data_IF_439769337224
#
_entry.id   IF_439769337224
#
_cell.length_a   1.000
_cell.length_b   1.000
_cell.length_c   1.000
_cell.angle_alpha   90.00
_cell.angle_beta   90.00
_cell.angle_gamma   90.00
#
_symmetry.space_group_name_H-M   'P 1'
#
loop_
_entity.id
_entity.type
_entity.pdbx_description
1 polymer ?
#
# COMPACT_ATOMS: atom_id res chain seq x y z
N UNK A 1 -1.34 -18.15 16.17
CA UNK A 1 -1.41 -18.04 14.25
C UNK A 1 -0.21 -17.25 13.91
N UNK A 2 0.59 -18.28 12.89
CA UNK A 2 2.17 -17.97 12.18
C UNK A 2 1.29 -17.11 10.82
N UNK A 3 2.17 -16.03 11.37
CA UNK A 3 2.08 -14.88 10.31
C UNK A 3 2.44 -15.29 8.65
N UNK A 4 1.77 -14.03 7.80
CA UNK A 4 2.03 -15.08 6.04
C UNK A 4 3.67 -14.71 6.09
N UNK A 5 3.96 -15.83 5.80
CA UNK A 5 5.43 -16.15 5.83
C UNK A 5 6.32 -16.22 7.00
N UNK A 6 5.56 -16.60 7.77
CA UNK A 6 6.36 -16.64 9.20
C UNK A 6 7.46 -15.28 9.97
N UNK A 7 6.57 -13.72 9.12
CA UNK A 7 6.97 -12.73 9.68
C UNK A 7 7.07 -12.23 11.02
N UNK A 8 6.84 -13.11 11.32
CA UNK A 8 6.77 -13.37 13.79
C UNK A 8 7.56 -14.34 13.91
N UNK A 9 8.27 -14.71 13.30
CA UNK A 9 9.44 -15.81 13.41
C UNK A 9 10.92 -15.64 12.90
N UNK A 10 11.71 -15.85 14.24
CA UNK A 10 13.57 -15.96 13.66
C UNK A 10 13.71 -16.90 12.54
N UNK A 11 14.94 -17.02 12.12
CA UNK A 11 15.22 -17.55 11.19
C UNK A 11 15.20 -19.22 11.86
N UNK A 12 16.15 -19.19 12.80
CA UNK A 12 16.26 -20.74 13.80
C UNK A 12 14.42 -20.86 13.98
N UNK A 13 13.75 -20.33 14.57
CA UNK A 13 12.33 -20.68 14.33
C UNK A 13 11.39 -21.49 13.58
N UNK A 14 12.11 -20.74 12.59
CA UNK A 14 11.38 -20.96 10.82
C UNK A 14 11.99 -22.43 10.61
N UNK A 15 13.41 -22.72 10.45
CA UNK A 15 13.96 -23.75 10.58
C UNK A 15 13.91 -24.44 11.52
N UNK A 16 13.34 -25.13 12.58
CA UNK A 16 13.28 -25.64 13.81
C UNK A 16 11.19 -25.95 13.17
N UNK A 17 10.53 -25.54 12.83
CA UNK A 17 9.16 -25.80 12.03
C UNK A 17 9.64 -26.34 10.96
N UNK A 18 10.34 -26.15 10.31
CA UNK A 18 10.33 -26.37 8.83
C UNK A 18 10.80 -28.06 8.88
N UNK A 19 12.07 -28.47 9.99
CA UNK A 19 12.53 -29.86 10.02
C UNK A 19 11.29 -30.72 11.08
N UNK A 20 10.62 -29.50 12.25
CA UNK A 20 9.36 -31.05 12.93
C UNK A 20 8.24 -31.12 11.70
N UNK A 21 8.06 -30.28 10.85
CA UNK A 21 7.28 -30.64 9.48
C UNK A 21 7.58 -31.68 8.82
N UNK A 22 8.78 -31.89 8.47
CA UNK A 22 9.51 -33.31 7.72
C UNK A 22 9.34 -34.01 8.46
N UNK A 23 9.92 -34.58 9.97
CA UNK A 23 10.17 -35.55 10.92
C UNK A 23 8.29 -35.84 10.76
N UNK A 24 7.61 -34.99 10.95
CA UNK A 24 6.31 -35.73 11.62
C UNK A 24 5.61 -36.49 10.15
N UNK A 25 6.24 -36.17 9.06
CA UNK A 25 5.80 -36.64 7.84
C UNK A 25 5.74 -37.97 7.46
N UNK A 26 6.76 -38.79 9.31
CA UNK A 26 7.16 -40.35 9.05
C UNK A 26 7.75 -41.01 7.38
N UNK A 27 8.17 -40.21 6.51
CA UNK A 27 8.48 -41.03 5.36
C UNK A 27 9.69 -41.77 5.49
N UNK A 28 9.90 -42.49 4.45
CA UNK A 28 11.68 -43.48 4.77
C UNK A 28 12.46 -42.64 4.23
N UNK A 29 12.71 -41.48 3.72
CA UNK A 29 14.07 -40.82 2.83
C UNK A 29 13.44 -39.76 3.61
N UNK A 30 14.44 -38.97 4.33
CA UNK A 30 14.65 -37.59 4.73
C UNK A 30 16.05 -36.68 3.79
N UNK A 31 15.75 -35.76 2.95
CA UNK A 31 16.20 -34.97 2.58
C UNK A 31 16.61 -33.66 3.17
N UNK A 32 17.61 -33.16 4.07
CA UNK A 32 17.79 -32.13 4.53
C UNK A 32 19.00 -31.48 4.31
N UNK A 33 18.52 -30.36 3.37
CA UNK A 33 19.02 -29.14 3.09
C UNK A 33 19.28 -27.88 3.65
N UNK A 34 21.15 -28.21 4.41
CA UNK A 34 21.09 -27.58 5.98
C UNK A 34 20.23 -26.94 7.01
N UNK A 35 19.83 -27.93 7.74
CA UNK A 35 18.28 -27.62 8.53
C UNK A 35 19.08 -26.80 9.46
N UNK A 36 20.37 -26.45 10.31
CA UNK A 36 20.63 -25.86 11.36
C UNK A 36 21.56 -24.84 11.43
N UNK A 37 21.37 -24.29 10.24
CA UNK A 37 22.92 -23.30 10.28
C UNK A 37 21.95 -21.98 10.72
N UNK A 38 20.69 -22.01 10.93
CA UNK A 38 19.98 -20.57 11.44
C UNK A 38 19.82 -20.70 12.64
N UNK A 39 20.49 -22.07 13.60
CA UNK A 39 20.21 -22.36 15.07
C UNK A 39 21.52 -21.72 15.90
N UNK A 40 21.25 -21.59 16.94
CA UNK A 40 22.66 -21.76 17.83
C UNK A 40 23.17 -22.89 17.79
N UNK A 41 24.49 -22.57 17.87
CA UNK A 41 24.87 -24.29 18.36
C UNK A 41 25.08 -25.27 19.18
N UNK A 42 24.69 -24.84 20.18
CA UNK A 42 24.02 -25.59 21.58
C UNK A 42 22.70 -26.17 21.25
N UNK A 43 21.58 -25.56 20.82
CA UNK A 43 20.78 -25.94 20.03
C UNK A 43 20.73 -27.18 18.61
N UNK A 44 21.71 -26.59 18.47
CA UNK A 44 21.63 -27.06 16.60
C UNK A 44 22.22 -28.92 17.01
N UNK A 45 23.35 -28.80 18.33
CA UNK A 45 23.97 -30.60 18.52
C UNK A 45 22.81 -31.13 19.29
N UNK A 46 22.04 -30.42 20.28
CA UNK A 46 20.66 -30.87 20.62
C UNK A 46 19.75 -31.68 19.91
N UNK A 47 19.45 -31.16 18.56
CA UNK A 47 18.77 -31.27 17.62
C UNK A 47 19.36 -31.90 17.08
N UNK A 48 20.44 -32.24 16.65
CA UNK A 48 20.80 -33.42 15.79
C UNK A 48 21.60 -34.68 16.69
N UNK A 49 21.34 -34.50 17.98
CA UNK A 49 21.44 -35.84 18.97
C UNK A 49 19.91 -36.64 19.11
N UNK A 50 19.09 -35.73 19.05
CA UNK A 50 17.67 -35.94 19.56
C UNK A 50 16.98 -36.65 18.37
N UNK A 51 16.97 -35.45 17.03
CA UNK A 51 16.17 -35.44 15.63
C UNK A 51 17.29 -36.38 14.77
N UNK A 52 18.62 -35.91 14.37
CA UNK A 52 18.92 -36.66 13.46
C UNK A 52 20.37 -37.47 12.83
N UNK A 53 20.54 -37.31 14.36
CA UNK A 53 22.09 -38.42 14.51
C UNK A 53 22.06 -39.73 14.42
N UNK A 54 22.72 -40.47 14.71
CA UNK A 54 22.59 -41.94 14.57
C UNK A 54 21.90 -42.80 16.05
N UNK A 55 21.57 -42.05 16.68
CA UNK A 55 20.64 -42.51 18.14
C UNK A 55 19.66 -41.45 18.24
N UNK A 56 19.28 -41.02 17.09
CA UNK A 56 17.91 -40.16 17.27
C UNK A 56 16.44 -40.57 16.84
N UNK A 57 15.38 -39.84 16.40
CA UNK A 57 14.00 -40.12 16.43
C UNK A 57 14.01 -40.91 14.81
N UNK A 58 15.05 -40.50 13.83
CA UNK A 58 15.45 -40.91 12.61
C UNK A 58 15.95 -42.25 12.76
N UNK A 59 16.41 -42.70 13.53
CA UNK A 59 17.17 -44.27 13.22
C UNK A 59 16.60 -45.24 12.66
N UNK A 60 17.24 -46.02 12.15
CA UNK A 60 16.73 -46.61 10.74
C UNK A 60 15.88 -46.20 9.74
N UNK A 61 16.15 -45.31 9.64
CA UNK A 61 15.95 -44.22 8.13
C UNK A 61 16.85 -43.59 6.92
N UNK A 62 16.96 -43.54 5.54
CA UNK A 62 17.70 -43.31 5.18
C UNK A 62 17.97 -42.10 4.94
N UNK A 63 18.64 -41.02 5.14
CA UNK A 63 18.83 -39.60 5.67
C UNK A 63 20.40 -39.22 4.24
N UNK A 64 19.45 -38.23 4.30
CA UNK A 64 20.60 -37.17 3.12
C UNK A 64 20.77 -35.79 3.89
N UNK A 65 22.32 -35.25 4.61
CA UNK A 65 22.54 -34.41 4.92
C UNK A 65 23.53 -33.88 4.15
N UNK A 66 22.33 -32.09 3.73
CA UNK A 66 24.13 -31.19 3.25
C UNK A 66 24.23 -30.11 4.44
N UNK A 67 25.14 -30.21 4.59
CA UNK A 67 25.82 -29.24 6.11
C UNK A 67 26.87 -28.46 5.62
N UNK A 68 26.91 -27.18 5.79
CA UNK A 68 28.62 -26.57 5.90
C UNK A 68 29.37 -26.77 6.66
N UNK A 69 28.56 -27.32 8.01
CA UNK A 69 28.83 -27.34 9.44
C UNK A 69 29.91 -29.39 9.90
N UNK A 70 30.81 -28.98 9.33
CA UNK A 70 31.82 -30.42 9.57
C UNK A 70 31.52 -31.19 10.62
N UNK A 71 31.78 -30.45 11.99
CA UNK A 71 31.56 -31.24 12.74
C UNK A 71 30.67 -32.23 13.38
N UNK A 72 29.25 -32.19 12.40
CA UNK A 72 27.86 -32.75 12.11
C UNK A 72 27.94 -33.94 11.05
N UNK A 73 29.25 -33.97 10.91
CA UNK A 73 29.69 -34.80 9.81
C UNK A 73 30.48 -35.57 9.82
N UNK A 74 31.20 -35.75 11.08
CA UNK A 74 31.97 -36.67 11.53
C UNK A 74 31.05 -38.20 12.14
N UNK A 75 29.93 -38.01 12.62
CA UNK A 75 28.87 -39.25 13.11
C UNK A 75 27.85 -39.81 11.74
N UNK A 76 28.55 -39.46 10.77
CA UNK A 76 27.81 -39.85 9.28
C UNK A 76 28.64 -41.39 9.01
N UNK A 77 27.94 -42.13 8.24
CA UNK A 77 27.97 -43.58 7.95
C UNK A 77 28.69 -43.38 6.33
N UNK A 78 28.22 -42.05 5.89
CA UNK A 78 29.13 -42.23 4.14
C UNK A 78 29.39 -40.30 4.23
N UNK A 79 30.32 -39.53 3.70
CA UNK A 79 30.70 -38.32 3.19
C UNK A 79 31.13 -38.27 2.11
N UNK A 80 30.21 -37.12 1.11
CA UNK A 80 30.56 -36.97 -0.15
C UNK A 80 30.83 -35.58 -0.49
N UNK A 81 31.81 -34.93 -0.95
CA UNK A 81 32.41 -33.85 -1.10
C UNK A 81 31.94 -34.01 -2.45
N UNK A 82 31.21 -32.33 -2.88
CA UNK A 82 30.83 -32.06 -4.34
C UNK A 82 31.40 -30.93 -4.23
N UNK A 83 32.56 -30.68 -5.41
CA UNK A 83 33.71 -29.76 -5.96
C UNK A 83 33.12 -29.59 -7.82
N UNK A 84 32.61 -28.63 -8.15
CA UNK A 84 32.48 -27.93 -9.61
C UNK A 84 31.54 -29.12 -10.32
N UNK A 85 30.35 -29.55 -9.41
CA UNK A 85 29.28 -30.87 -9.93
C UNK A 85 29.88 -32.27 -9.76
N UNK A 86 31.31 -32.36 -9.31
CA UNK A 86 32.04 -33.66 -9.30
C UNK A 86 31.41 -34.18 -8.13
N UNK A 87 31.36 -35.27 -7.82
CA UNK A 87 31.37 -36.32 -6.51
C UNK A 87 32.41 -37.05 -5.91
N UNK A 88 33.21 -36.68 -5.45
CA UNK A 88 34.36 -37.51 -4.70
C UNK A 88 33.69 -38.18 -2.98
N UNK A 89 33.77 -39.55 -3.10
CA UNK A 89 33.84 -39.85 -1.92
C UNK A 89 35.04 -39.89 -0.61
N UNK A 90 34.69 -39.47 0.19
CA UNK A 90 35.85 -39.41 1.36
C UNK A 90 36.10 -40.41 2.34
N UNK A 91 37.45 -40.79 2.52
CA UNK A 91 37.71 -42.09 3.08
C UNK A 91 37.36 -42.11 4.74
N UNK A 92 37.37 -42.54 5.27
CA UNK A 92 36.75 -42.33 6.45
C UNK A 92 37.62 -41.95 7.84
N UNK A 93 39.09 -42.28 6.77
CA UNK A 93 40.86 -42.08 7.78
C UNK A 93 40.78 -40.39 7.81
N UNK A 94 40.10 -39.90 6.62
CA UNK A 94 40.22 -38.34 6.49
C UNK A 94 39.38 -37.55 7.20
N UNK A 95 38.68 -38.18 8.03
CA UNK A 95 37.39 -37.70 9.18
C UNK A 95 38.09 -36.53 9.96
N UNK A 96 39.30 -36.90 10.92
CA UNK A 96 40.33 -35.99 11.95
C UNK A 96 40.80 -34.96 11.09
N UNK A 97 41.01 -34.51 10.11
CA UNK A 97 42.01 -33.97 8.96
C UNK A 97 40.90 -32.31 8.95
N UNK A 98 39.85 -32.96 8.82
CA UNK A 98 38.51 -31.87 8.59
C UNK A 98 37.94 -30.86 9.50
N UNK A 99 38.41 -31.40 10.96
CA UNK A 99 38.44 -30.90 12.27
C UNK A 99 39.46 -29.48 12.06
N UNK A 100 40.60 -29.90 11.80
CA UNK A 100 41.58 -29.07 12.07
C UNK A 100 41.15 -28.14 10.94
N UNK A 101 40.58 -28.17 9.88
CA UNK A 101 40.74 -26.79 9.23
C UNK A 101 39.25 -25.88 9.11
N UNK A 102 38.21 -26.12 10.60
CA UNK A 102 37.43 -25.30 11.03
C UNK A 102 37.67 -24.66 11.89
N UNK A 103 38.79 -25.25 12.86
CA UNK A 103 39.29 -24.60 14.02
C UNK A 103 40.36 -23.79 13.77
N UNK A 104 40.58 -23.28 12.48
CA UNK A 104 41.35 -22.46 12.08
C UNK A 104 40.58 -20.71 11.52
N UNK A 105 39.16 -21.15 11.04
CA UNK A 105 38.51 -20.21 10.71
C UNK A 105 37.33 -19.87 11.52
N UNK A 106 37.42 -20.47 12.68
CA UNK A 106 36.59 -19.81 14.51
C UNK A 106 37.28 -18.95 14.93
N UNK A 107 38.67 -18.58 14.87
CA UNK A 107 39.11 -17.39 15.91
C UNK A 107 38.91 -16.13 15.32
N UNK A 108 38.17 -15.88 14.33
CA UNK A 108 37.71 -14.69 14.31
C UNK A 108 36.54 -13.92 14.32
N UNK A 109 35.48 -14.62 14.77
CA UNK A 109 33.75 -14.33 14.98
C UNK A 109 33.55 -14.66 15.97
N UNK A 110 33.92 -14.56 16.98
CA UNK A 110 33.29 -14.81 18.72
C UNK A 110 33.57 -13.53 19.46
N UNK A 111 32.92 -12.55 19.40
CA UNK A 111 32.37 -11.72 20.56
C UNK A 111 31.35 -10.97 19.67
N UNK A 112 30.16 -11.45 19.36
CA UNK A 112 28.85 -10.56 19.98
C UNK A 112 27.71 -11.19 20.50
N UNK A 113 27.89 -10.99 22.20
CA UNK A 113 27.02 -11.46 22.89
C UNK A 113 25.84 -10.71 22.18
N UNK A 114 24.49 -11.03 21.54
CA UNK A 114 23.20 -10.39 21.44
C UNK A 114 22.47 -10.78 22.50
N UNK A 115 21.60 -10.04 22.49
CA UNK A 115 20.51 -9.99 24.30
C UNK A 115 19.26 -10.58 23.24
N UNK A 116 18.99 -11.69 23.49
CA UNK A 116 17.70 -12.02 23.44
C UNK A 116 16.43 -11.43 24.22
N UNK A 117 16.62 -10.93 25.29
CA UNK A 117 15.64 -10.13 25.91
C UNK A 117 15.49 -8.77 25.40
N UNK A 118 15.71 -8.30 24.71
CA UNK A 118 15.78 -7.12 23.70
C UNK A 118 14.61 -6.92 22.25
N UNK A 119 14.31 -7.94 21.29
CA UNK A 119 14.10 -8.35 20.30
C UNK A 119 12.64 -8.58 20.57
N UNK A 120 12.16 -9.34 21.79
CA UNK A 120 10.60 -9.63 21.94
C UNK A 120 10.05 -7.89 22.67
N UNK A 121 10.70 -7.50 23.19
CA UNK A 121 10.11 -6.03 23.40
C UNK A 121 10.20 -5.41 22.34
N UNK A 122 11.09 -5.32 21.83
CA UNK A 122 11.23 -3.85 20.31
C UNK A 122 9.98 -4.12 19.34
N UNK A 123 9.78 -5.79 19.02
CA UNK A 123 8.59 -5.73 18.65
C UNK A 123 7.56 -6.02 18.83
N UNK A 124 6.89 -6.02 20.43
CA UNK A 124 5.72 -5.42 20.62
C UNK A 124 5.60 -3.68 21.26
N UNK A 125 7.25 -3.21 21.02
CA UNK A 125 6.72 -1.96 20.97
C UNK A 125 7.12 -1.07 19.65
N UNK A 126 7.26 -1.58 18.45
CA UNK A 126 7.28 -1.61 17.09
C UNK A 126 5.62 -1.34 16.68
N UNK A 127 5.24 -2.61 17.26
CA UNK A 127 3.60 -2.59 17.04
C UNK A 127 2.56 -1.52 17.75
N UNK A 128 3.36 -1.23 18.66
CA UNK A 128 2.52 0.22 19.82
C UNK A 128 2.44 1.32 19.03
N UNK A 129 4.34 1.18 18.63
CA UNK A 129 4.61 2.42 17.75
C UNK A 129 3.95 3.03 16.35
N UNK A 130 3.42 1.84 15.14
CA UNK A 130 2.77 1.89 14.12
C UNK A 130 1.42 1.98 14.48
N UNK A 131 0.89 3.60 14.73
CA UNK A 131 -0.66 3.82 14.53
C UNK A 131 -1.30 2.91 13.38
N UNK A 132 -2.23 2.46 13.58
CA UNK A 132 -3.12 0.95 13.15
C UNK A 132 -4.02 2.60 12.44
N UNK A 133 -4.45 2.06 11.26
CA UNK A 133 -5.21 3.31 10.40
C UNK A 133 -6.76 3.16 10.86
N UNK A 134 -6.71 4.32 11.28
CA UNK A 134 -8.34 4.72 12.04
C UNK A 134 -8.98 5.17 10.13
N UNK A 135 -9.56 4.40 9.89
CA UNK A 135 -10.93 4.20 8.91
C UNK A 135 -11.34 5.68 9.02
N UNK A 136 -10.84 7.02 8.74
CA UNK A 136 -11.35 8.04 9.17
C UNK A 136 -13.35 7.73 8.47
N UNK A 137 -14.31 7.23 9.32
CA UNK A 137 -15.87 7.03 9.25
C UNK A 137 -15.97 8.27 9.32
N UNK A 138 -16.14 9.37 7.97
CA UNK A 138 -16.88 10.75 8.30
C UNK A 138 -16.85 10.59 6.35
N UNK A 139 -18.08 11.84 6.14
CA UNK A 139 -17.61 12.49 4.85
C UNK A 139 -16.51 13.12 4.86
N UNK A 140 -16.54 13.01 3.47
CA UNK A 140 -14.89 13.85 2.85
C UNK A 140 -15.35 15.22 3.41
N UNK A 141 -13.89 16.22 3.31
CA UNK A 141 -14.20 17.70 3.63
C UNK A 141 -14.27 18.25 2.80
N UNK A 142 -15.50 19.19 2.29
CA UNK A 142 -15.82 20.00 1.19
C UNK A 142 -14.11 20.97 0.55
N UNK A 143 -13.23 20.90 1.74
CA UNK A 143 -12.30 21.65 1.24
C UNK A 143 -11.06 20.94 0.75
N UNK A 144 -11.28 19.25 0.45
CA UNK A 144 -10.50 18.33 -0.49
C UNK A 144 -11.25 18.74 -2.23
N UNK A 145 -12.13 18.82 -2.18
CA UNK A 145 -13.04 18.67 -3.39
C UNK A 145 -12.39 20.24 -4.24
N UNK A 146 -12.80 20.99 -3.15
CA UNK A 146 -12.32 22.21 -3.95
C UNK A 146 -10.92 22.56 -4.39
N UNK A 147 -9.72 21.91 -3.39
CA UNK A 147 -8.31 22.07 -3.69
C UNK A 147 -8.11 21.09 -4.84
N UNK A 148 -8.93 20.57 -5.51
CA UNK A 148 -8.43 19.58 -6.43
C UNK A 148 -8.67 20.43 -7.93
N UNK A 149 -10.39 21.62 -7.76
CA UNK A 149 -10.41 21.80 -9.03
C UNK A 149 -10.03 23.46 -8.58
N UNK A 150 -9.71 23.48 -7.76
CA UNK A 150 -8.95 25.21 -7.34
C UNK A 150 -7.70 25.40 -7.55
N UNK A 151 -6.90 23.87 -7.88
CA UNK A 151 -5.32 24.16 -7.91
C UNK A 151 -4.56 24.63 -9.52
N UNK A 152 -3.74 25.45 -9.08
CA UNK A 152 -3.02 25.82 -10.20
C UNK A 152 -2.90 25.28 -11.86
N UNK A 153 -2.89 26.39 -12.47
CA UNK A 153 -2.27 27.60 -13.03
C UNK A 153 -3.57 28.27 -12.41
N UNK A 154 -4.83 27.81 -13.35
CA UNK A 154 -6.05 28.51 -13.50
C UNK A 154 -7.04 29.04 -12.12
N UNK A 155 -6.72 27.96 -11.18
CA UNK A 155 -7.42 27.95 -9.41
C UNK A 155 -8.90 28.52 -9.95
N UNK A 156 -9.66 29.09 -9.35
CA UNK A 156 -11.38 29.70 -9.67
C UNK A 156 -11.54 30.10 -10.81
N UNK A 157 -10.54 30.39 -11.57
CA UNK A 157 -11.22 30.79 -13.43
C UNK A 157 -11.09 29.83 -14.00
N UNK A 158 -10.48 28.68 -13.65
CA UNK A 158 -10.45 27.16 -14.37
C UNK A 158 -11.47 26.47 -14.33
N UNK A 159 -12.25 26.90 -12.97
CA UNK A 159 -13.14 25.69 -12.15
C UNK A 159 -14.62 26.65 -12.70
N UNK A 160 -14.82 27.63 -12.97
CA UNK A 160 -15.89 28.53 -13.64
C UNK A 160 -15.99 28.30 -14.84
N UNK A 161 -15.04 28.36 -15.50
CA UNK A 161 -14.92 27.92 -17.29
C UNK A 161 -15.10 26.39 -17.01
N UNK A 162 -14.42 25.53 -16.67
CA UNK A 162 -15.14 24.23 -16.84
C UNK A 162 -16.66 23.98 -16.27
N UNK A 163 -17.47 24.76 -15.43
CA UNK A 163 -18.68 24.77 -15.46
C UNK A 163 -19.33 25.06 -16.33
N UNK A 164 -19.12 26.37 -17.45
CA UNK A 164 -19.14 26.88 -18.43
C UNK A 164 -19.46 25.90 -19.98
N UNK A 165 -17.89 24.98 -19.72
CA UNK A 165 -17.85 24.29 -20.89
C UNK A 165 -18.84 23.02 -20.71
N UNK A 166 -19.12 22.59 -19.70
CA UNK A 166 -20.19 21.51 -19.14
C UNK A 166 -21.25 21.57 -19.08
N UNK A 167 -21.66 23.00 -18.73
CA UNK A 167 -23.18 23.30 -18.97
C UNK A 167 -23.57 23.75 -20.57
N UNK A 168 -22.45 24.01 -21.08
CA UNK A 168 -22.36 24.54 -22.63
C UNK A 168 -22.65 23.58 -23.43
N UNK A 169 -22.26 21.98 -23.42
CA UNK A 169 -22.43 20.92 -23.77
C UNK A 169 -23.79 20.11 -23.42
N UNK A 170 -24.44 20.49 -22.73
CA UNK A 170 -25.47 19.92 -22.24
C UNK A 170 -26.57 20.70 -22.82
N UNK A 171 -26.44 22.29 -22.32
CA UNK A 171 -27.44 22.69 -23.45
C UNK A 171 -27.54 22.65 -25.09
N UNK A 172 -26.29 22.23 -26.01
CA UNK A 172 -26.31 22.19 -27.26
C UNK A 172 -27.05 20.91 -27.67
N UNK A 173 -26.80 19.67 -26.55
CA UNK A 173 -26.98 18.06 -26.82
C UNK A 173 -28.96 18.57 -26.61
N UNK A 174 -29.47 18.90 -25.49
CA UNK A 174 -30.72 19.24 -25.29
C UNK A 174 -31.93 20.11 -26.33
N UNK A 175 -30.84 20.82 -26.62
CA UNK A 175 -31.07 21.78 -28.31
C UNK A 175 -31.25 20.97 -29.57
N UNK A 176 -29.90 20.16 -29.61
CA UNK A 176 -30.24 18.99 -30.75
C UNK A 176 -31.28 18.21 -30.78
N UNK A 177 -31.71 17.43 -29.48
CA UNK A 177 -32.92 16.77 -29.56
C UNK A 177 -33.90 17.36 -29.89
N UNK A 178 -34.10 18.78 -29.39
CA UNK A 178 -35.91 19.61 -29.64
C UNK A 178 -35.71 19.98 -30.56
N UNK A 179 -34.95 20.20 -31.38
CA UNK A 179 -34.48 20.42 -32.54
C UNK A 179 -34.95 19.28 -33.54
N UNK A 180 -34.41 18.41 -33.69
CA UNK A 180 -35.45 17.07 -34.31
C UNK A 180 -36.53 16.26 -34.08
N UNK A 181 -36.84 16.94 -32.72
CA UNK A 181 -38.43 16.56 -32.37
C UNK A 181 -39.43 17.56 -32.96
N UNK A 182 -38.96 19.01 -33.26
CA UNK A 182 -39.72 20.35 -34.01
C UNK A 182 -39.69 19.59 -35.48
N UNK A 183 -38.35 18.81 -35.89
CA UNK A 183 -38.47 18.99 -37.34
C UNK A 183 -39.57 17.59 -37.32
N UNK A 184 -39.16 16.57 -36.64
CA UNK A 184 -40.23 15.20 -37.09
C UNK A 184 -41.46 15.59 -36.91
N UNK A 185 -42.13 16.92 -36.20
CA UNK A 185 -43.61 17.42 -36.62
C UNK A 185 -44.14 17.92 -37.27
N UNK A 186 -43.29 18.39 -38.14
CA UNK A 186 -43.30 19.24 -39.48
C UNK A 186 -43.62 18.57 -40.89
N UNK A 187 -44.68 19.23 -41.75
CA UNK A 187 -45.56 18.47 -42.87
C UNK A 187 -44.40 17.88 -43.56
N UNK A 188 -44.97 16.92 -44.30
CA UNK A 188 -43.92 15.88 -45.27
C UNK A 188 -43.43 16.83 -46.08
N UNK A 189 -43.90 18.14 -46.78
CA UNK A 189 -43.18 18.58 -47.68
C UNK A 189 -41.96 19.52 -47.27
N UNK A 190 -41.94 20.48 -46.04
CA UNK A 190 -41.39 20.42 -45.52
C UNK A 190 -40.08 19.51 -44.23
N UNK A 191 -40.54 18.71 -44.25
CA UNK A 191 -39.33 17.43 -43.32
C UNK A 191 -38.32 17.19 -44.80
N UNK A 192 -38.84 17.23 -46.19
CA UNK A 192 -37.66 16.85 -47.09
C UNK A 192 -36.86 18.27 -47.50
N UNK A 193 -37.58 19.08 -46.82
CA UNK A 193 -36.39 20.09 -46.98
C UNK A 193 -34.68 20.39 -46.44
N UNK A 194 -33.87 20.51 -47.55
CA UNK A 194 -32.31 19.97 -47.22
C UNK A 194 -32.28 21.06 -45.45
N UNK A 195 -32.98 22.25 -45.40
CA UNK A 195 -32.68 23.47 -44.30
C UNK A 195 -32.78 22.99 -43.42
N UNK A 196 -33.64 22.03 -42.62
CA UNK A 196 -33.59 21.37 -41.77
C UNK A 196 -32.79 20.23 -40.83
N UNK A 197 -32.11 19.77 -41.90
CA UNK A 197 -31.71 18.46 -42.18
C UNK A 197 -29.67 19.14 -42.41
N UNK A 198 -29.53 20.46 -42.65
CA UNK A 198 -28.01 21.15 -42.00
C UNK A 198 -27.75 21.51 -40.79
N UNK A 199 -28.88 22.28 -40.50
CA UNK A 199 -29.33 22.87 -39.29
C UNK A 199 -28.91 21.77 -38.23
N UNK A 200 -29.94 20.65 -38.45
CA UNK A 200 -29.41 19.84 -37.46
C UNK A 200 -27.88 19.21 -37.12
N UNK A 201 -27.27 18.84 -38.48
CA UNK A 201 -25.80 18.14 -38.81
C UNK A 201 -24.99 19.41 -38.20
N UNK A 202 -25.58 20.59 -38.75
CA UNK A 202 -24.34 21.56 -38.12
C UNK A 202 -24.68 21.78 -36.71
N UNK A 203 -25.83 21.75 -35.41
CA UNK A 203 -25.81 21.82 -34.66
C UNK A 203 -24.80 20.39 -33.83
N UNK A 204 -25.62 19.47 -34.36
CA UNK A 204 -24.70 17.90 -33.89
C UNK A 204 -22.90 18.06 -34.29
N UNK A 205 -22.75 18.73 -35.04
CA UNK A 205 -20.94 18.41 -35.82
C UNK A 205 -20.39 20.12 -34.22
N UNK A 206 -21.48 20.83 -33.89
CA UNK A 206 -21.00 21.69 -32.53
C UNK A 206 -21.16 21.24 -32.07
N UNK A 207 -21.84 20.46 -30.72
CA UNK A 207 -21.98 19.71 -30.10
C UNK A 207 -20.92 18.74 -29.96
N UNK A 208 -20.59 18.18 -30.59
CA UNK A 208 -18.91 17.33 -31.02
C UNK A 208 -17.88 17.61 -30.57
N UNK A 209 -17.51 18.88 -31.19
CA UNK A 209 -16.79 19.94 -31.15
C UNK A 209 -16.58 20.26 -29.60
N UNK A 210 -17.45 20.56 -29.25
CA UNK A 210 -17.64 21.24 -27.61
C UNK A 210 -17.16 20.03 -26.44
N UNK A 211 -18.13 18.62 -27.24
CA UNK A 211 -17.69 17.49 -26.03
C UNK A 211 -16.34 17.43 -26.34
N UNK A 212 -15.39 17.26 -26.88
CA UNK A 212 -14.19 17.24 -27.67
C UNK A 212 -13.29 18.08 -26.56
N UNK A 213 -13.63 19.60 -26.98
CA UNK A 213 -13.12 20.28 -26.21
C UNK A 213 -13.19 20.29 -24.33
N UNK A 214 -14.52 20.16 -23.97
CA UNK A 214 -14.47 19.62 -22.85
C UNK A 214 -14.08 18.83 -22.13
N UNK A 215 -14.11 17.71 -22.58
CA UNK A 215 -13.23 16.06 -22.53
C UNK A 215 -12.43 16.52 -21.94
N UNK A 216 -11.07 17.16 -23.03
CA UNK A 216 -9.96 17.65 -23.12
C UNK A 216 -9.77 18.93 -21.39
N UNK A 217 -10.57 19.70 -21.77
CA UNK A 217 -10.10 20.60 -20.70
C UNK A 217 -10.60 20.16 -19.09
N UNK A 218 -11.41 18.85 -18.86
CA UNK A 218 -11.67 18.80 -17.53
C UNK A 218 -10.85 17.94 -17.34
N UNK A 219 -10.35 16.96 -18.28
CA UNK A 219 -9.44 16.19 -18.09
C UNK A 219 -8.28 16.80 -17.51
N UNK A 220 -7.59 17.98 -18.46
CA UNK A 220 -6.75 19.07 -17.93
C UNK A 220 -6.55 19.14 -16.26
N UNK A 221 -7.88 19.80 -16.10
CA UNK A 221 -7.68 20.39 -14.73
C UNK A 221 -7.31 19.82 -13.66
N UNK A 222 -8.17 18.31 -14.15
CA UNK A 222 -7.84 17.08 -13.34
C UNK A 222 -6.49 16.38 -13.06
N UNK A 223 -5.46 16.74 -14.17
CA UNK A 223 -4.25 16.76 -14.00
C UNK A 223 -3.49 17.70 -13.21
N UNK A 224 -3.64 18.99 -13.33
CA UNK A 224 -3.16 20.00 -12.39
C UNK A 224 -3.54 19.96 -11.52
N UNK A 225 -5.04 19.15 -10.80
CA UNK A 225 -5.00 18.94 -9.61
C UNK A 225 -4.54 17.83 -9.08
N UNK A 226 -4.44 16.68 -9.61
CA UNK A 226 -3.30 15.67 -9.47
C UNK A 226 -2.02 15.92 -8.97
N UNK A 227 -1.90 16.61 -9.97
CA UNK A 227 0.12 16.88 -9.58
C UNK A 227 0.37 18.16 -8.58
N UNK A 228 -0.51 18.53 -8.45
CA UNK A 228 -1.03 19.48 -7.42
C UNK A 228 -0.79 18.94 -5.90
N UNK A 229 -1.61 18.04 -5.96
CA UNK A 229 -1.78 16.87 -4.56
C UNK A 229 -0.59 16.45 -4.53
N UNK A 230 0.06 15.86 -5.32
CA UNK A 230 0.93 14.96 -5.08
C UNK A 230 2.61 15.90 -5.04
N UNK A 231 2.55 17.10 -5.35
CA UNK A 231 3.73 18.11 -4.93
C UNK A 231 3.55 18.77 -3.61
N UNK A 232 2.60 18.69 -2.84
CA UNK A 232 2.09 19.05 -1.81
C UNK A 232 2.67 17.96 -0.82
N UNK A 233 1.89 16.60 -1.15
CA UNK A 233 2.34 15.64 -0.44
C UNK A 233 3.82 15.30 -0.30
N UNK A 234 4.34 15.50 -1.77
CA UNK A 234 6.23 14.96 -1.44
C UNK A 234 6.88 16.15 -1.25
N UNK A 235 6.40 17.55 -0.89
CA UNK A 235 7.27 18.74 -0.14
C UNK A 235 6.81 18.15 1.45
N UNK A 236 5.77 17.65 2.20
CA UNK A 236 4.88 17.53 3.08
C UNK A 236 5.98 16.38 3.54
N UNK A 237 6.32 15.72 3.43
CA UNK A 237 7.23 14.36 3.15
C UNK A 237 8.47 14.53 3.71
N UNK A 238 9.38 15.45 2.87
CA UNK A 238 10.40 15.44 2.67
C UNK A 238 10.79 17.08 3.96
N UNK A 239 10.02 17.56 4.38
CA UNK A 239 9.85 18.51 5.71
C UNK A 239 9.17 18.49 6.80
N UNK A 240 8.63 17.35 7.08
CA UNK A 240 7.90 16.62 7.93
C UNK A 240 9.43 16.13 9.54
N UNK A 241 8.83 16.16 10.69
CA UNK A 241 9.93 15.80 11.36
C UNK A 241 10.22 14.27 11.54
N UNK A 242 11.27 13.80 11.70
CA UNK A 242 11.71 12.17 11.78
C UNK A 242 10.99 11.33 12.57
N UNK A 243 10.23 11.74 13.70
CA UNK A 243 9.12 11.25 14.29
C UNK A 243 8.32 10.46 13.40
N UNK A 244 7.83 11.43 12.16
CA UNK A 244 6.61 11.04 11.73
C UNK A 244 6.90 9.26 10.93
N UNK A 245 8.33 9.16 10.51
CA UNK A 245 8.86 8.68 9.70
C UNK A 245 8.83 7.11 10.75
N UNK A 246 9.13 7.04 12.14
CA UNK A 246 9.46 6.19 13.27
C UNK A 246 8.05 5.71 13.34
N UNK A 247 7.03 6.29 13.16
CA UNK A 247 5.61 6.04 13.38
C UNK A 247 4.71 5.75 11.95
N UNK A 248 5.61 6.01 10.73
CA UNK A 248 4.74 5.20 9.52
C UNK A 248 5.54 4.55 8.47
N UNK A 249 5.36 3.40 8.50
CA UNK A 249 6.61 2.37 7.78
C UNK A 249 6.18 2.79 6.30
N UNK A 250 7.65 2.95 6.14
CA UNK A 250 7.92 3.00 4.39
C UNK A 250 6.68 2.99 3.51
N UNK A 251 6.23 1.40 4.01
CA UNK A 251 5.18 0.80 2.27
C UNK A 251 4.18 1.60 2.71
N UNK A 252 4.12 1.82 3.88
CA UNK A 252 2.57 3.03 4.05
C UNK A 252 3.29 4.12 2.84
N UNK A 253 4.05 4.86 3.20
CA UNK A 253 4.07 6.17 2.66
C UNK A 253 4.18 5.72 0.86
N UNK A 254 5.25 4.74 0.76
CA UNK A 254 5.24 4.32 -0.97
C UNK A 254 3.56 3.69 -1.33
N UNK A 255 3.07 3.34 -0.70
CA UNK A 255 1.44 3.19 -0.98
C UNK A 255 0.45 4.49 -1.63
N UNK A 256 0.67 6.05 -0.45
CA UNK A 256 -0.14 6.66 -0.54
C UNK A 256 0.67 7.10 -2.48
N UNK A 257 1.65 7.10 -2.30
CA UNK A 257 2.56 8.07 -3.63
C UNK A 257 2.19 7.36 -4.71
N UNK A 258 2.32 5.68 -4.51
CA UNK A 258 1.49 4.89 -5.36
C UNK A 258 0.51 4.56 -5.99
N UNK A 259 -0.10 4.10 -5.34
CA UNK A 259 -1.57 3.70 -5.63
C UNK A 259 -2.64 4.86 -5.10
N UNK A 260 -2.46 5.43 -4.12
CA UNK A 260 -3.86 6.46 -3.91
C UNK A 260 -3.36 7.58 -5.05
N UNK A 261 -2.11 7.90 -5.58
CA UNK A 261 -1.82 8.54 -6.30
C UNK A 261 -2.46 8.46 -7.95
N UNK A 262 -2.10 6.55 -8.03
CA UNK A 262 -2.78 6.24 -8.98
C UNK A 262 -4.47 6.38 -9.67
N UNK A 263 -4.84 6.11 -8.17
CA UNK A 263 -6.66 6.33 -8.12
C UNK A 263 -6.80 7.74 -8.88
N UNK A 264 -6.14 8.93 -8.25
CA UNK A 264 -6.12 10.72 -8.22
C UNK A 264 -5.78 10.59 -9.91
N UNK A 265 -5.27 9.26 -10.53
CA UNK A 265 -4.56 10.45 -11.80
C UNK A 265 -5.74 9.34 -12.72
N UNK A 266 -6.19 8.15 -12.91
CA UNK A 266 -6.80 7.55 -13.72
C UNK A 266 -8.35 7.16 -13.66
N UNK A 267 -8.60 6.96 -12.17
CA UNK A 267 -9.91 6.55 -11.65
C UNK A 267 -10.93 7.68 -11.29
N UNK A 268 -10.47 8.58 -10.32
CA UNK A 268 -10.92 9.56 -9.99
C UNK A 268 -11.82 10.59 -11.53
N UNK A 269 -10.56 10.86 -12.52
CA UNK A 269 -11.50 11.78 -13.62
C UNK A 269 -11.91 11.24 -14.14
N UNK A 270 -12.30 9.89 -14.60
CA UNK A 270 -13.33 9.19 -15.51
C UNK A 270 -14.66 9.16 -14.43
N UNK A 271 -14.72 9.12 -13.04
CA UNK A 271 -15.72 9.14 -11.96
C UNK A 271 -16.63 10.40 -12.13
N UNK A 272 -15.58 11.50 -11.86
CA UNK A 272 -16.03 12.84 -12.01
C UNK A 272 -16.70 13.18 -13.05
N UNK A 273 -16.31 13.08 -14.38
CA UNK A 273 -16.55 13.13 -16.16
C UNK A 273 -17.74 12.70 -15.74
N UNK A 274 -18.03 11.70 -15.60
CA UNK A 274 -19.13 10.35 -15.56
C UNK A 274 -20.39 10.96 -14.72
N UNK A 275 -19.98 10.96 -13.23
CA UNK A 275 -21.25 11.58 -12.32
C UNK A 275 -21.01 13.02 -12.58
N UNK A 276 -20.79 14.15 -13.05
CA UNK A 276 -20.99 15.28 -13.40
C UNK A 276 -22.35 15.30 -14.90
N UNK A 277 -21.73 14.51 -15.53
CA UNK A 277 -22.66 14.94 -17.02
C UNK A 277 -23.83 13.72 -16.49
N UNK A 278 -23.99 13.08 -15.91
CA UNK A 278 -25.54 12.32 -15.47
C UNK A 278 -26.13 13.35 -14.86
N UNK A 279 -25.51 14.07 -13.55
CA UNK A 279 -26.34 15.33 -13.14
C UNK A 279 -26.83 16.20 -13.88
N UNK A 280 -25.81 16.54 -15.15
CA UNK A 280 -26.74 17.73 -15.46
C UNK A 280 -27.45 16.97 -16.44
N UNK A 281 -27.11 15.83 -17.45
CA UNK A 281 -28.22 15.23 -18.12
C UNK A 281 -29.12 14.78 -17.23
N UNK A 282 -29.76 14.77 -16.11
CA UNK A 282 -30.83 14.51 -15.36
C UNK A 282 -31.20 15.53 -15.20
N UNK A 283 -30.89 17.09 -15.01
CA UNK A 283 -31.07 18.02 -14.93
C UNK A 283 -31.93 18.64 -15.76
N UNK A 284 -31.61 18.81 -17.10
CA UNK A 284 -31.84 18.88 -18.35
C UNK A 284 -32.66 18.47 -18.37
N UNK A 285 -32.92 17.24 -18.49
CA UNK A 285 -33.92 16.33 -18.76
C UNK A 285 -35.66 16.96 -17.86
N UNK A 286 -34.96 17.36 -16.90
CA UNK A 286 -36.22 17.93 -15.95
C UNK A 286 -36.93 19.03 -16.56
N UNK A 287 -35.98 19.84 -17.28
CA UNK A 287 -35.97 21.10 -17.48
C UNK A 287 -36.94 21.23 -18.87
N UNK A 288 -36.76 20.23 -19.30
CA UNK A 288 -37.14 19.82 -21.06
C UNK A 288 -38.81 19.45 -20.76
N UNK A 289 -38.64 18.01 -19.85
CA UNK A 289 -40.02 17.85 -19.23
C UNK A 289 -41.15 19.00 -18.73
N UNK A 290 -40.28 19.71 -17.64
CA UNK A 290 -41.45 21.02 -17.25
C UNK A 290 -41.63 21.56 -18.15
N UNK A 291 -41.15 22.10 -19.39
CA UNK A 291 -40.91 23.10 -20.48
C UNK A 291 -42.78 22.20 -21.21
N UNK A 292 -42.20 21.49 -21.60
CA UNK A 292 -43.28 19.97 -22.88
C UNK A 292 -44.52 19.80 -21.58
N UNK A 293 -44.91 19.87 -20.73
CA UNK A 293 -45.88 19.09 -19.80
C UNK A 293 -45.64 19.42 -18.21
N UNK A 294 -46.03 20.19 -17.79
CA UNK A 294 -45.62 20.43 -16.42
C UNK A 294 -46.57 19.87 -15.59
N UNK A 295 -47.03 19.12 -15.52
CA UNK A 295 -48.28 17.95 -15.01
C UNK A 295 -47.18 17.12 -14.17
N UNK A 296 -46.03 16.30 -15.42
CA UNK A 296 -45.69 15.72 -15.04
C UNK A 296 -44.71 15.57 -14.17
N UNK A 297 -44.07 16.92 -13.68
CA UNK A 297 -43.33 17.58 -12.51
C UNK A 297 -44.46 17.26 -11.09
N UNK A 298 -45.52 17.02 -11.16
CA UNK A 298 -45.75 16.29 -9.86
C UNK A 298 -45.63 15.21 -9.38
N UNK A 299 -45.60 14.21 -10.63
CA UNK A 299 -45.50 12.85 -10.52
C UNK A 299 -43.76 12.72 -10.50
N UNK A 300 -43.35 13.43 -10.92
CA UNK A 300 -41.98 13.40 -10.38
C UNK A 300 -41.19 13.50 -8.87
N UNK A 301 -42.01 14.56 -8.45
CA UNK A 301 -41.43 15.04 -6.92
C UNK A 301 -42.24 14.13 -6.19
N UNK A 302 -43.34 13.25 -6.12
CA UNK A 302 -43.62 11.77 -5.75
C UNK A 302 -42.61 10.82 -5.55
N UNK A 303 -42.23 10.83 -6.77
CA UNK A 303 -41.18 9.91 -7.23
C UNK A 303 -39.70 9.68 -6.72
N UNK A 304 -39.31 11.43 -6.30
CA UNK A 304 -37.97 11.36 -5.74
C UNK A 304 -37.51 11.02 -4.79
N UNK A 305 -38.93 10.93 -3.54
CA UNK A 305 -38.28 10.85 -2.10
C UNK A 305 -38.35 8.75 -1.97
N UNK A 306 -38.78 8.26 -3.01
CA UNK A 306 -38.83 6.89 -3.62
C UNK A 306 -37.55 6.78 -3.85
N UNK A 307 -37.07 7.59 -4.58
CA UNK A 307 -35.40 6.83 -5.50
C UNK A 307 -34.38 7.46 -4.28
N UNK A 308 -34.46 8.49 -3.75
CA UNK A 308 -33.85 8.84 -2.29
C UNK A 308 -33.80 7.45 -1.45
N UNK A 309 -34.71 7.10 -1.13
CA UNK A 309 -35.19 6.15 -0.41
C UNK A 309 -33.95 4.60 -1.04
N UNK A 310 -34.67 4.34 -2.40
CA UNK A 310 -33.74 3.33 -2.90
C UNK A 310 -32.48 3.27 -2.89
N UNK A 311 -32.11 4.88 -3.01
CA UNK A 311 -30.52 5.44 -3.28
C UNK A 311 -29.58 4.90 -1.93
N UNK A 312 -30.76 5.45 -0.93
CA UNK A 312 -29.80 5.02 0.55
C UNK A 312 -29.53 3.55 0.87
N UNK A 313 -30.51 2.65 0.50
CA UNK A 313 -30.92 0.91 0.79
C UNK A 313 -29.75 0.53 0.11
N UNK A 314 -29.39 1.00 -1.21
CA UNK A 314 -28.82 0.50 -2.44
C UNK A 314 -26.84 0.84 -1.49
N UNK A 315 -26.78 2.19 -1.41
CA UNK A 315 -25.49 2.57 -1.09
C UNK A 315 -24.88 1.89 0.86
N UNK A 316 -25.96 1.36 1.41
CA UNK A 316 -26.12 0.27 2.54
C UNK A 316 -25.08 -1.15 1.90
N UNK A 317 -26.00 -1.37 0.74
CA UNK A 317 -25.59 -3.00 0.27
C UNK A 317 -24.56 -2.97 -0.35
N UNK A 318 -24.39 -1.72 -1.16
CA UNK A 318 -23.08 -2.16 -2.15
C UNK A 318 -21.55 -1.73 -1.25
N UNK A 319 -21.79 -1.23 -0.42
CA UNK A 319 -20.64 -0.89 0.77
C UNK A 319 -20.22 -2.12 1.27
N UNK A 320 -21.26 -2.86 2.24
CA UNK A 320 -21.04 -4.09 2.48
C UNK A 320 -20.88 -5.44 1.44
N UNK A 321 -21.56 -5.18 0.37
CA UNK A 321 -20.78 -6.16 -1.11
C UNK A 321 -19.08 -6.20 -1.23
N UNK A 322 -18.85 -4.71 -1.28
CA UNK A 322 -17.04 -4.67 -1.56
C UNK A 322 -16.46 -4.95 -0.47
N UNK A 323 -17.08 -4.85 0.57
CA UNK A 323 -16.19 -5.41 2.08
C UNK A 323 -16.35 -6.88 1.57
N UNK A 324 -17.23 -7.47 1.61
CA UNK A 324 -17.53 -8.72 1.75
C UNK A 324 -16.81 -9.10 0.26
N UNK A 325 -16.63 -8.69 -0.77
CA UNK A 325 -15.57 -9.32 -2.04
C UNK A 325 -14.26 -9.06 -1.55
N UNK A 326 -13.95 -7.96 -1.07
CA UNK A 326 -12.27 -7.75 -0.52
C UNK A 326 -11.85 -8.81 0.56
N UNK A 327 -12.41 -9.27 1.50
CA UNK A 327 -12.34 -9.62 2.59
C UNK A 327 -12.32 -11.60 1.92
N UNK A 328 -12.85 -11.82 1.17
CA UNK A 328 -13.59 -12.99 0.31
C UNK A 328 -12.15 -13.24 -0.75
N UNK A 329 -11.77 -12.22 -1.56
CA UNK A 329 -10.21 -12.57 -2.14
C UNK A 329 -9.25 -12.56 -2.09
N UNK A 330 -8.85 -11.98 -0.62
CA UNK A 330 -7.70 -11.65 0.07
C UNK A 330 -6.90 -13.41 0.60
N UNK A 331 -8.11 -14.08 0.62
CA UNK A 331 -7.56 -15.38 1.36
C UNK A 331 -7.04 -16.17 0.08
N UNK A 332 -7.91 -16.04 -1.53
CA UNK A 332 -7.32 -16.66 -1.85
C UNK A 332 -6.06 -16.26 -2.58
N UNK A 333 -6.03 -15.20 -3.00
CA UNK A 333 -4.47 -14.86 -3.35
C UNK A 333 -3.40 -15.04 -2.33
N UNK A 334 -3.66 -14.80 -1.49
CA UNK A 334 -2.97 -15.47 0.07
C UNK A 334 -2.47 -16.97 -0.06
N UNK A 335 -3.38 -17.91 -0.54
CA UNK A 335 -3.02 -19.44 -0.96
C UNK A 335 -2.68 -19.40 -2.00
N UNK A 336 -2.75 -18.97 -2.97
CA UNK A 336 -2.10 -18.78 -4.79
C UNK A 336 -0.64 -18.65 -4.36
N UNK A 337 -0.19 -17.39 -3.18
CA UNK A 337 1.12 -17.07 -3.29
C UNK A 337 1.85 -18.39 -2.14
N UNK A 338 1.27 -18.42 -1.33
CA UNK A 338 1.51 -19.50 -0.39
C UNK A 338 1.74 -21.01 -1.27
N UNK A 339 1.13 -21.10 -2.39
CA UNK A 339 1.02 -22.31 -2.68
C UNK A 339 2.10 -22.27 -3.89
N UNK A 340 2.65 -21.08 -4.40
CA UNK A 340 3.64 -21.08 -5.49
C UNK A 340 5.02 -20.43 -4.95
N UNK A 341 5.32 -20.23 -3.18
CA UNK A 341 5.84 -20.04 -2.77
C UNK A 341 7.00 -21.61 -2.09
N UNK A 342 5.42 -22.68 -1.78
CA UNK A 342 5.81 -23.91 -1.73
C UNK A 342 5.79 -24.80 -2.29
N UNK A 343 5.79 -24.47 -3.55
CA UNK A 343 5.41 -25.63 -5.09
C UNK A 343 6.29 -26.99 -4.39
N UNK A 344 7.79 -26.97 -4.06
CA UNK A 344 8.69 -27.68 -4.01
C UNK A 344 8.11 -28.71 -3.01
N UNK A 345 8.01 -28.17 -1.50
CA UNK A 345 7.56 -28.86 -0.62
C UNK A 345 5.97 -29.56 -0.65
N UNK A 346 5.09 -28.60 -1.10
CA UNK A 346 3.85 -29.29 -1.60
C UNK A 346 4.10 -30.49 -2.59
N UNK A 347 4.58 -31.01 -3.51
CA UNK A 347 5.63 -31.82 -4.39
C UNK A 347 5.77 -33.09 -3.38
N UNK A 348 6.87 -32.91 -2.51
CA UNK A 348 8.03 -33.57 -1.83
C UNK A 348 7.01 -34.29 -0.57
N UNK A 349 5.89 -33.34 -0.47
CA UNK A 349 4.88 -34.29 0.69
C UNK A 349 3.51 -34.87 0.06
N UNK A 350 3.28 -34.88 -0.74
CA UNK A 350 2.46 -35.38 -2.11
C UNK A 350 0.95 -35.12 -1.05
N UNK A 351 0.90 -34.04 -1.18
CA UNK A 351 0.08 -33.22 -0.51
C UNK A 351 -1.15 -32.61 -1.43
N UNK A 352 -0.92 -32.44 -2.90
CA UNK A 352 -1.60 -31.65 -4.08
C UNK A 352 -3.40 -31.93 -4.22
N UNK A 353 -3.63 -33.41 -3.97
CA UNK A 353 -5.52 -33.88 -4.10
C UNK A 353 -6.02 -32.77 -2.32
N UNK A 354 -5.25 -32.61 -1.27
CA UNK A 354 -5.61 -32.28 -0.14
C UNK A 354 -6.12 -30.68 -1.07
N UNK A 355 -5.28 -29.85 -1.43
CA UNK A 355 -5.33 -28.49 -1.93
C UNK A 355 -6.04 -28.50 -2.43
N UNK A 356 -6.21 -29.44 -3.85
CA UNK A 356 -7.62 -29.62 -4.80
C UNK A 356 -9.23 -29.65 -4.20
N UNK A 357 -9.38 -30.39 -3.07
CA UNK A 357 -10.30 -30.14 -2.70
C UNK A 357 -10.94 -28.72 -2.34
N UNK A 358 -10.17 -27.77 -1.83
CA UNK A 358 -10.60 -26.48 -0.65
C UNK A 358 -11.09 -25.25 -1.38
N UNK A 359 -11.02 -25.65 -2.93
CA UNK A 359 -11.76 -24.66 -3.42
C UNK A 359 -11.67 -25.13 -5.59
N UNK A 360 -12.79 -25.14 -5.86
CA UNK A 360 -13.04 -25.38 -6.96
C UNK A 360 -13.02 -23.92 -7.74
N UNK A 361 -11.53 -23.67 -8.60
CA UNK A 361 -11.51 -22.29 -9.17
C UNK A 361 -12.64 -21.78 -9.79
N UNK A 362 -13.81 -22.73 -10.97
CA UNK A 362 -14.56 -22.42 -11.95
C UNK A 362 -15.93 -22.03 -10.93
N UNK A 363 -15.87 -22.76 -10.11
CA UNK A 363 -17.01 -22.25 -9.00
C UNK A 363 -16.99 -20.77 -8.68
N UNK A 364 -15.35 -20.60 -8.08
CA UNK A 364 -15.07 -19.67 -7.50
C UNK A 364 -14.99 -18.12 -8.71
N UNK A 365 -14.35 -18.50 -9.48
CA UNK A 365 -14.00 -17.70 -10.85
C UNK A 365 -15.97 -16.89 -11.05
N UNK A 366 -16.61 -18.33 -11.41
CA UNK A 366 -17.93 -17.97 -12.09
C UNK A 366 -19.15 -17.12 -10.40
N UNK A 367 -18.39 -17.38 -9.46
CA UNK A 367 -19.05 -16.58 -8.74
C UNK A 367 -19.02 -15.03 -8.18
N UNK A 368 -17.54 -14.83 -8.45
CA UNK A 368 -17.04 -13.67 -8.53
C UNK A 368 -17.73 -12.54 -9.74
N UNK A 369 -17.43 -13.35 -11.00
CA UNK A 369 -17.95 -12.81 -12.30
C UNK A 369 -19.57 -12.50 -12.19
N UNK A 370 -20.32 -13.21 -11.41
CA UNK A 370 -21.78 -12.75 -11.32
C UNK A 370 -21.84 -12.03 -10.36
N UNK A 371 -21.42 -11.64 -9.02
CA UNK A 371 -21.23 -10.88 -8.31
C UNK A 371 -20.81 -8.98 -8.70
N UNK A 372 -19.69 -9.45 -10.14
CA UNK A 372 -19.21 -8.22 -10.94
C UNK A 372 -20.34 -7.79 -11.77
N UNK A 373 -21.52 -8.45 -12.33
CA UNK A 373 -22.27 -8.47 -13.35
C UNK A 373 -23.41 -7.99 -12.50
N UNK A 374 -23.26 -8.49 -11.06
CA UNK A 374 -24.95 -7.48 -10.56
C UNK A 374 -24.24 -6.32 -9.78
N UNK A 375 -23.07 -6.53 -9.89
CA UNK A 375 -22.92 -4.92 -9.54
C UNK A 375 -23.16 -3.98 -10.79
N UNK A 376 -23.25 -4.27 -12.27
CA UNK A 376 -23.14 -3.50 -13.27
C UNK A 376 -24.71 -3.59 -13.68
N UNK A 377 -25.46 -4.10 -13.33
CA UNK A 377 -26.98 -4.36 -13.40
C UNK A 377 -28.00 -3.00 -12.97
N UNK A 378 -27.38 -2.59 -12.07
CA UNK A 378 -27.70 -1.52 -10.91
C UNK A 378 -27.61 0.25 -11.19
N UNK A 379 -28.00 0.70 -11.66
CA UNK A 379 -27.99 2.17 -11.40
C UNK A 379 -27.17 3.11 -11.43
N UNK A 380 -26.38 3.50 -12.99
CA UNK A 380 -24.86 3.58 -13.67
C UNK A 380 -24.54 5.24 -12.42
N UNK A 381 -25.82 5.85 -12.47
CA UNK A 381 -25.51 7.52 -11.50
C UNK A 381 -25.06 7.20 -10.24
N UNK A 382 -25.84 6.46 -9.36
CA UNK A 382 -25.93 6.15 -8.21
C UNK A 382 -24.49 5.75 -7.92
N UNK A 383 -24.17 4.71 -8.71
CA UNK A 383 -22.73 3.53 -8.40
C UNK A 383 -21.39 5.02 -9.11
N UNK A 384 -21.35 5.97 -9.84
CA UNK A 384 -20.66 6.25 -10.09
C UNK A 384 -20.17 7.57 -8.80
N UNK A 385 -21.80 8.03 -8.33
CA UNK A 385 -21.42 8.81 -7.21
C UNK A 385 -20.76 8.40 -5.86
N UNK A 386 -20.99 7.49 -5.50
CA UNK A 386 -20.45 6.62 -5.05
C UNK A 386 -18.89 5.89 -5.13
N UNK A 387 -18.33 5.73 -6.34
CA UNK A 387 -17.34 5.52 -6.81
C UNK A 387 -16.09 6.67 -6.53
N UNK A 388 -16.67 7.65 -7.21
CA UNK A 388 -16.27 9.13 -6.74
C UNK A 388 -16.25 9.56 -5.71
N UNK A 389 -17.00 9.39 -4.12
CA UNK A 389 -16.60 9.40 -2.97
C UNK A 389 -15.89 8.14 -2.24
N UNK A 390 -16.02 7.23 -3.08
CA UNK A 390 -14.44 6.38 -2.76
C UNK A 390 -12.68 6.70 -3.01
N UNK A 391 -13.13 6.74 -4.63
CA UNK A 391 -11.63 7.61 -4.70
C UNK A 391 -11.22 9.02 -4.08
N UNK A 392 -12.17 9.49 -4.22
CA UNK A 392 -11.68 10.64 -2.98
C UNK A 392 -11.29 10.49 -1.62
N UNK A 393 -11.64 9.59 -1.03
CA UNK A 393 -11.12 8.97 0.10
C UNK A 393 -9.63 8.69 -0.06
N UNK A 394 -8.83 8.61 -1.07
CA UNK A 394 -7.08 8.32 -1.71
C UNK A 394 -7.29 9.95 -2.00
N UNK A 395 -7.33 10.72 -2.13
CA UNK A 395 -7.15 11.95 -2.34
C UNK A 395 -7.11 12.97 -1.06
N UNK A 396 -8.59 12.46 -0.14
CA UNK A 396 -7.73 13.14 1.37
C UNK A 396 -7.06 12.76 2.17
N UNK A 397 -6.69 10.95 1.59
CA UNK A 397 -5.09 10.67 2.49
C UNK A 397 -3.88 11.56 1.59
N UNK A 398 -3.76 10.99 0.84
CA UNK A 398 -2.76 12.63 -0.24
C UNK A 398 -3.12 13.92 0.41
N UNK A 399 -3.66 14.26 0.52
CA UNK A 399 -4.05 15.57 1.28
C UNK A 399 -3.73 15.74 2.96
N UNK A 400 -3.28 15.09 3.61
CA UNK A 400 -3.36 15.27 4.81
C UNK A 400 -2.00 15.12 4.90
N UNK A 401 -1.03 14.38 4.41
CA UNK A 401 0.49 13.91 3.84
C UNK A 401 0.99 15.28 3.65
N UNK A 402 0.07 16.25 2.46
CA UNK A 402 0.04 17.77 2.67
C UNK A 402 -0.06 18.96 3.46
N UNK A 403 -0.36 18.19 4.57
CA UNK A 403 -0.85 19.22 5.87
C UNK A 403 0.20 18.47 7.02
N UNK A 404 1.37 17.82 6.67
CA UNK A 404 2.17 17.34 7.94
C UNK A 404 2.79 19.04 8.54
N UNK A 405 3.07 18.55 9.56
CA UNK A 405 3.92 19.14 10.78
C UNK A 405 5.75 19.70 10.20
N UNK A 406 5.65 20.74 9.58
CA UNK A 406 6.92 20.56 9.16
C UNK A 406 7.76 21.24 10.42
N UNK A 407 9.20 21.10 10.00
CA UNK A 407 9.93 21.52 10.53
C UNK A 407 10.05 23.04 10.91
N UNK A 408 10.32 23.11 12.81
CA UNK A 408 10.11 25.07 12.71
C UNK A 408 10.73 25.84 12.34
N UNK A 409 11.62 25.62 11.93
CA UNK A 409 13.07 26.82 10.54
C UNK A 409 11.87 27.02 9.15
N UNK A 410 10.43 26.37 9.21
CA UNK A 410 9.91 26.73 8.33
C UNK A 410 8.22 27.34 8.42
N UNK A 411 7.92 27.10 10.02
CA UNK A 411 6.42 27.47 10.11
C UNK A 411 5.78 28.86 10.71
N UNK A 412 7.02 29.29 11.08
CA UNK A 412 6.64 30.83 11.40
C UNK A 412 6.84 31.70 10.08
N UNK A 413 5.82 32.82 10.27
CA UNK A 413 5.61 33.72 9.29
C UNK A 413 7.09 34.65 10.09
N UNK A 414 8.02 34.16 10.65
CA UNK A 414 9.21 34.59 11.91
C UNK A 414 10.38 34.26 10.83
N UNK A 415 10.21 33.85 9.37
CA UNK A 415 11.37 33.43 8.39
C UNK A 415 12.55 34.90 8.76
N UNK A 416 11.94 35.66 9.10
CA UNK A 416 12.55 37.35 8.71
C UNK A 416 13.03 37.48 10.20
N UNK A 417 12.66 36.96 11.07
CA UNK A 417 13.85 37.13 12.15
C UNK A 417 14.91 36.08 12.45
N UNK A 418 15.19 34.84 11.49
CA UNK A 418 16.18 33.99 11.27
C UNK A 418 17.16 34.79 11.21
N UNK A 419 18.03 34.99 12.52
CA UNK A 419 19.99 35.19 12.74
C UNK A 419 20.31 34.16 11.44
N UNK A 420 20.50 35.06 10.14
CA UNK A 420 21.63 34.05 9.69
C UNK A 420 22.83 34.18 10.51
N UNK A 421 23.87 32.95 10.46
CA UNK A 421 24.56 32.92 11.26
C UNK A 421 25.86 33.62 9.82
N UNK A 422 27.11 34.48 10.73
CA UNK A 422 27.93 35.21 9.72
C UNK A 422 28.67 34.10 8.40
N UNK A 423 28.80 34.78 7.30
CA UNK A 423 30.10 34.44 6.05
C UNK A 423 31.22 33.23 7.28
N UNK A 424 31.46 33.73 8.19
CA UNK A 424 32.45 32.96 8.76
C UNK A 424 32.39 31.48 9.44
N UNK A 425 31.05 31.77 9.77
CA UNK A 425 30.10 30.88 10.18
C UNK A 425 30.66 29.06 9.99
N UNK A 426 31.40 28.14 10.18
CA UNK A 426 32.06 27.89 11.71
C UNK A 426 33.29 28.50 11.70
N UNK A 427 33.51 29.29 12.52
CA UNK A 427 35.41 29.59 12.59
C UNK A 427 35.64 29.00 13.49
N UNK A 428 35.41 28.98 14.77
CA UNK A 428 36.29 28.11 15.38
C UNK A 428 35.05 26.80 16.25
N UNK A 429 34.96 26.14 15.78
CA UNK A 429 33.98 24.93 16.24
C UNK A 429 34.16 24.72 17.50
N UNK A 430 33.93 25.38 18.49
CA UNK A 430 33.68 25.34 19.97
C UNK A 430 32.05 24.73 19.92
N UNK A 431 31.83 24.21 21.00
CA UNK A 431 30.89 23.31 20.85
C UNK A 431 30.13 23.59 22.57
N UNK A 432 29.19 24.21 23.26
CA UNK A 432 29.21 23.96 24.87
C UNK A 432 27.37 23.67 24.60
N UNK A 433 27.34 22.61 25.71
CA UNK A 433 26.10 22.20 26.09
C UNK A 433 25.71 22.72 27.69
N UNK A 434 25.00 23.40 27.57
CA UNK A 434 24.61 24.17 28.93
C UNK A 434 22.91 23.68 29.30
N UNK A 435 22.59 22.25 30.88
CA UNK A 435 21.24 21.96 30.99
C UNK A 435 20.95 21.55 30.06
N UNK A 436 21.58 20.69 29.24
CA UNK A 436 20.91 20.28 27.74
C UNK A 436 20.15 18.58 28.13
N UNK A 437 18.88 19.20 28.04
CA UNK A 437 17.85 17.62 28.07
C UNK A 437 17.86 17.02 26.81
N UNK A 438 17.42 15.76 26.21
CA UNK A 438 16.87 15.53 25.28
C UNK A 438 15.86 14.18 25.49
N UNK A 439 14.55 14.01 25.12
CA UNK A 439 13.67 13.39 24.60
C UNK A 439 13.07 12.90 23.64
N UNK A 440 12.66 11.64 22.71
CA UNK A 440 12.47 11.66 22.13
C UNK A 440 10.79 11.87 21.86
N UNK A 441 9.81 11.92 22.79
CA UNK A 441 8.86 11.73 22.63
C UNK A 441 8.85 12.77 24.38
N UNK A 442 7.23 13.70 23.82
CA UNK A 442 6.77 14.65 25.41
C UNK A 442 6.30 14.10 26.35
N UNK A 443 6.13 12.94 26.14
CA UNK A 443 4.94 11.55 26.81
C UNK A 443 6.47 10.52 27.81
N UNK A 444 7.21 10.99 27.25
CA UNK A 444 8.75 9.57 27.53
C UNK A 444 9.69 10.31 28.50
N UNK A 445 10.11 9.91 29.10
CA UNK A 445 11.48 10.07 30.32
C UNK A 445 12.58 10.64 29.45
N UNK A 446 13.30 11.58 29.87
CA UNK A 446 14.28 11.53 28.92
C UNK A 446 15.57 10.71 28.87
N UNK A 447 16.14 10.74 27.37
CA UNK A 447 17.14 10.15 27.49
C UNK A 447 18.40 10.59 27.93
N UNK A 448 18.67 12.09 27.51
CA UNK A 448 20.15 12.72 27.98
C UNK A 448 19.49 14.16 29.20
N UNK A 449 19.58 13.99 30.37
CA UNK A 449 19.79 14.74 31.49
C UNK A 449 20.33 15.66 31.69
N UNK A 450 20.22 16.81 31.74
CA UNK A 450 21.17 18.06 32.54
C UNK A 450 22.68 18.09 31.83
N UNK A 451 23.33 17.84 30.77
CA UNK A 451 24.46 17.51 29.90
C UNK A 451 24.70 19.21 29.76
N UNK A 452 26.38 18.99 30.80
CA UNK A 452 26.73 20.08 30.92
C UNK A 452 27.85 19.89 30.14
N UNK A 453 28.34 20.32 28.59
CA UNK A 453 29.95 19.61 28.46
C UNK A 453 30.25 20.98 27.73
N UNK A 454 31.98 21.49 27.82
CA UNK A 454 32.23 22.18 26.53
C UNK A 454 33.64 21.60 25.98
N UNK A 455 33.34 21.76 24.69
CA UNK A 455 34.71 21.18 23.78
C UNK A 455 35.11 22.02 23.08
N UNK A 456 36.47 22.50 23.11
CA UNK A 456 37.15 23.15 22.82
C UNK A 456 37.61 23.12 21.09
N UNK A 457 37.87 24.36 20.23
CA UNK A 457 38.42 24.50 19.11
C UNK A 457 39.34 23.26 18.76
N UNK A 458 39.36 22.73 17.61
CA UNK A 458 40.19 21.58 17.48
C UNK A 458 40.53 20.53 18.08
N UNK A 459 39.77 19.97 19.25
CA UNK A 459 39.82 18.81 20.21
C UNK A 459 39.30 17.71 19.79
N UNK A 460 39.94 16.56 20.12
CA UNK A 460 39.82 14.91 19.59
C UNK A 460 38.89 14.82 20.94
N UNK A 461 37.48 14.58 21.00
CA UNK A 461 36.83 13.64 21.78
C UNK A 461 35.84 12.48 21.29
N UNK A 462 36.28 11.41 22.63
CA UNK A 462 36.03 10.12 22.20
C UNK A 462 34.90 9.78 23.29
N UNK A 463 33.81 9.47 22.60
CA UNK A 463 32.53 9.03 23.98
C UNK A 463 32.37 7.89 23.71
N UNK A 464 32.11 7.12 25.35
CA UNK A 464 32.19 5.48 25.26
C UNK A 464 30.66 5.38 26.37
N UNK A 465 30.40 3.95 26.05
CA UNK A 465 29.60 3.65 27.24
C UNK A 465 28.61 2.63 27.03
N UNK A 466 27.87 1.70 27.61
CA UNK A 466 27.37 0.42 27.31
C UNK A 466 26.19 0.82 26.04
N UNK A 467 25.99 -0.22 25.78
CA UNK A 467 24.74 -0.58 24.71
C UNK A 467 23.39 0.32 25.07
N UNK A 468 22.59 0.91 24.86
CA UNK A 468 21.10 2.05 25.28
C UNK A 468 21.83 3.18 26.10
N UNK A 469 23.06 3.37 26.25
CA UNK A 469 23.25 4.56 27.70
C UNK A 469 23.46 5.96 26.68
N UNK A 470 22.34 6.36 25.39
CA UNK A 470 22.30 7.70 24.69
C UNK A 470 23.04 7.91 23.78
N UNK A 471 24.62 7.16 23.14
CA UNK A 471 25.43 7.45 22.56
C UNK A 471 25.34 8.61 21.30
N UNK A 472 24.34 7.75 20.47
CA UNK A 472 23.61 8.22 19.15
C UNK A 472 22.93 9.38 19.55
N UNK A 473 21.80 9.29 20.74
CA UNK A 473 21.48 10.63 20.92
C UNK A 473 22.13 11.59 21.19
N UNK A 474 23.08 12.08 21.60
CA UNK A 474 24.20 12.51 21.80
C UNK A 474 24.77 13.31 20.43
N UNK A 475 24.84 12.54 19.71
CA UNK A 475 25.24 13.51 18.33
C UNK A 475 23.96 13.85 17.13
#
# INVERSE_FOLDING_TARGET
MIGDKGVNLSGGQKARISLARALYADADLYLLDDPLAAVDPKVAKNIFDQCIGPRSLLRGKTRILITHQTHFLVETDQMFLLTNGHIDELPIEQRSAIELLDDTSETDSSNKKESDWTLNTTINDMNSIVKSEASVDGAIKWSVWLGLFTSPPLRWFGFFLMIIFMLGNEALYDFTNSWLARWSGQRKSEQRSSFYAYVYLGVTFATLIVALIRVGYTFYIMLCGSTYFHNRMLKGILYTSLRFFESNPSGRILNRASKDQQVLDEALPLALIDTTQNLLMTFGSIVIIGINNPWVLLILILLVPAVLWLRRFYMRLSRQMKRLESVTRSPIYALFSSSLDGLTSIRAFDVQVALRHQIDPSAAALSISYCINLTGLFQWAIRQSAESENFMTSAERIHEYGQLVRESHQNSNKSADLIQPADDWPSRGIIEFKDYTFRYRPELDPVLKNLNLRIKSKEKIGVIGRTGAGKSSLL
#
